data_IF_683365166179
#
_entry.id   IF_683365166179
#
_cell.length_a   1.000
_cell.length_b   1.000
_cell.length_c   1.000
_cell.angle_alpha   90.00
_cell.angle_beta   90.00
_cell.angle_gamma   90.00
#
_symmetry.space_group_name_H-M   'P 1'
#
loop_
_entity.id
_entity.type
_entity.pdbx_description
1 polymer ?
#
# COMPACT_ATOMS: atom_id res chain seq x y z
N UNK A 1 -34.50 6.10 -13.78
CA UNK A 1 -34.13 6.95 -12.91
C UNK A 1 -32.86 6.76 -11.53
N UNK A 2 -32.07 5.97 -11.97
CA UNK A 2 -30.92 5.12 -10.71
C UNK A 2 -29.85 6.39 -10.83
N UNK A 3 -29.58 7.12 -9.53
CA UNK A 3 -28.52 7.85 -9.36
C UNK A 3 -27.73 6.82 -8.68
N UNK A 4 -26.60 6.85 -9.59
CA UNK A 4 -25.35 5.77 -8.81
C UNK A 4 -24.36 6.76 -8.91
N UNK A 5 -24.81 7.35 -7.95
CA UNK A 5 -23.59 8.42 -7.19
C UNK A 5 -23.34 8.01 -5.63
N UNK A 6 -22.65 7.10 -4.87
CA UNK A 6 -22.36 6.70 -3.77
C UNK A 6 -20.40 6.66 -3.50
N UNK A 7 -20.29 8.83 -3.80
CA UNK A 7 -19.10 9.11 -4.25
C UNK A 7 -17.73 8.59 -2.44
N UNK A 8 -16.65 8.38 -2.56
CA UNK A 8 -16.14 8.37 -1.52
C UNK A 8 -16.42 9.45 -0.21
N UNK A 9 -17.08 10.77 -0.73
CA UNK A 9 -17.80 11.72 -0.06
C UNK A 9 -18.48 11.38 0.31
N UNK A 10 -19.47 10.73 0.18
CA UNK A 10 -20.89 10.55 1.46
C UNK A 10 -20.46 9.45 2.54
N UNK A 11 -19.44 9.07 2.88
CA UNK A 11 -19.04 8.07 3.55
C UNK A 11 -18.05 8.80 4.25
N UNK A 12 -17.94 10.21 4.05
CA UNK A 12 -16.85 10.42 5.36
C UNK A 12 -18.03 11.91 5.70
N UNK A 13 -18.77 12.56 4.68
CA UNK A 13 -19.89 13.53 5.13
C UNK A 13 -20.62 12.66 6.10
N UNK A 14 -20.86 11.73 6.32
CA UNK A 14 -21.67 11.01 7.03
C UNK A 14 -21.20 10.66 8.83
N UNK A 15 -19.43 9.73 8.58
CA UNK A 15 -18.58 10.29 9.26
C UNK A 15 -18.69 11.10 10.14
N UNK A 16 -18.37 12.48 9.79
CA UNK A 16 -18.21 13.82 10.02
C UNK A 16 -19.71 13.96 11.28
N UNK A 17 -21.15 13.84 10.51
CA UNK A 17 -22.78 14.15 10.98
C UNK A 17 -22.67 13.56 12.36
N UNK A 18 -21.96 12.35 12.45
CA UNK A 18 -21.91 11.22 13.51
C UNK A 18 -21.07 11.61 14.63
N UNK A 19 -20.15 13.22 14.56
CA UNK A 19 -19.27 12.88 15.81
C UNK A 19 -19.05 14.29 15.82
N UNK A 20 -20.36 15.48 15.21
CA UNK A 20 -19.96 16.95 15.23
C UNK A 20 -19.94 17.15 16.33
N UNK A 21 -21.46 16.76 17.14
CA UNK A 21 -21.62 17.34 18.59
C UNK A 21 -20.56 17.03 19.85
N UNK A 22 -19.90 16.78 19.22
CA UNK A 22 -18.76 16.07 20.47
C UNK A 22 -17.71 17.14 20.50
N UNK A 23 -17.09 17.39 21.93
CA UNK A 23 -16.22 17.99 22.22
C UNK A 23 -15.02 17.92 20.69
N UNK A 24 -14.23 19.34 20.00
CA UNK A 24 -13.51 18.73 19.01
C UNK A 24 -11.96 18.12 19.21
N UNK A 25 -11.46 17.46 20.52
CA UNK A 25 -10.39 16.45 20.81
C UNK A 25 -10.94 15.14 20.61
N UNK A 26 -12.11 14.92 20.84
CA UNK A 26 -13.22 13.43 21.00
C UNK A 26 -13.53 13.58 19.20
N UNK A 27 -13.84 14.40 18.70
CA UNK A 27 -14.46 14.51 17.39
C UNK A 27 -13.36 13.95 16.27
N UNK A 28 -12.08 14.82 16.63
CA UNK A 28 -10.72 14.53 16.12
C UNK A 28 -10.60 13.22 16.06
N UNK A 29 -10.53 13.18 17.12
CA UNK A 29 -9.68 11.78 17.30
C UNK A 29 -10.64 10.30 16.69
N UNK A 30 -12.11 10.61 16.48
CA UNK A 30 -13.27 9.64 16.45
C UNK A 30 -12.79 9.50 14.69
N UNK A 31 -12.96 10.88 14.08
CA UNK A 31 -12.68 10.72 12.80
C UNK A 31 -11.35 10.17 12.29
N UNK A 32 -10.08 10.46 13.01
CA UNK A 32 -8.92 10.12 12.98
C UNK A 32 -8.94 8.56 12.67
N UNK A 33 -9.40 7.77 13.67
CA UNK A 33 -10.12 6.49 14.19
C UNK A 33 -10.57 5.75 13.03
N UNK A 34 -11.54 6.67 12.60
CA UNK A 34 -12.99 5.98 11.08
C UNK A 34 -12.13 6.14 10.38
N UNK A 35 -10.70 7.01 9.59
CA UNK A 35 -10.31 7.44 8.85
C UNK A 35 -8.65 6.19 8.59
N UNK A 36 -8.48 5.60 9.82
CA UNK A 36 -7.23 4.84 10.13
C UNK A 36 -8.02 3.00 9.74
N UNK A 37 -9.07 2.62 10.55
CA UNK A 37 -9.60 1.72 9.95
C UNK A 37 -10.43 1.69 8.64
N UNK A 38 -10.84 2.53 8.27
CA UNK A 38 -11.43 2.95 7.08
C UNK A 38 -10.44 2.60 5.50
N UNK A 39 -9.15 3.08 5.96
CA UNK A 39 -7.68 2.80 4.94
C UNK A 39 -7.48 1.50 5.17
N UNK A 40 -7.13 0.95 6.44
CA UNK A 40 -6.55 -0.23 6.92
C UNK A 40 -8.09 -1.43 5.84
N UNK A 41 -8.80 -1.23 5.97
CA UNK A 41 -9.87 -2.42 5.53
C UNK A 41 -10.16 -1.83 3.62
N UNK A 42 -9.40 -0.99 3.41
CA UNK A 42 -10.01 -0.60 1.95
C UNK A 42 -8.39 -1.29 1.37
N UNK A 43 -6.99 -1.38 2.01
CA UNK A 43 -6.02 -1.79 1.71
C UNK A 43 -6.25 -3.25 1.98
N UNK A 44 -6.84 -4.32 3.19
CA UNK A 44 -6.93 -5.16 3.00
C UNK A 44 -7.80 -6.28 1.62
N UNK A 45 -9.25 -4.92 1.24
CA UNK A 45 -10.25 -5.71 0.35
C UNK A 45 -9.31 -5.54 -1.14
N UNK A 46 -8.02 -4.27 -1.30
CA UNK A 46 -7.25 -4.18 -2.75
C UNK A 46 -6.11 -4.98 -2.41
N UNK A 47 -5.83 -6.18 -1.45
CA UNK A 47 -5.00 -6.79 -1.58
C UNK A 47 -5.33 -8.33 -2.03
N UNK A 48 -7.17 -8.52 -1.69
CA UNK A 48 -7.46 -9.52 -1.90
C UNK A 48 -7.77 -9.50 -3.63
N UNK A 49 -8.04 -8.20 -4.32
CA UNK A 49 -8.54 -8.35 -5.76
C UNK A 49 -7.10 -8.42 -6.25
N UNK A 50 -5.97 -8.29 -6.10
CA UNK A 50 -4.59 -8.73 -6.51
C UNK A 50 -4.24 -10.18 -7.14
N UNK A 51 -4.27 -9.95 -8.70
CA UNK A 51 -4.17 -11.35 -9.14
C UNK A 51 -2.90 -12.12 -9.01
N UNK A 52 -2.15 -11.53 -9.21
CA UNK A 52 -0.47 -11.88 -8.65
C UNK A 52 0.01 -11.46 -7.41
N UNK A 53 1.38 -12.26 -7.57
CA UNK A 53 2.40 -11.93 -6.09
C UNK A 53 2.31 -10.44 -6.09
N UNK A 54 2.80 -9.83 -7.16
CA UNK A 54 2.83 -8.36 -6.78
C UNK A 54 1.80 -7.52 -7.27
N UNK A 55 1.77 -6.12 -6.78
CA UNK A 55 1.02 -5.14 -6.85
C UNK A 55 0.69 -4.95 -8.27
N UNK A 56 -0.65 -4.29 -8.73
CA UNK A 56 -0.73 -4.27 -9.98
C UNK A 56 -0.05 -3.47 -10.67
N UNK A 57 0.27 -2.28 -10.05
CA UNK A 57 1.51 -1.43 -10.42
C UNK A 57 2.72 -2.18 -10.87
N UNK A 58 3.38 -2.48 -10.06
CA UNK A 58 4.74 -3.43 -10.54
C UNK A 58 3.96 -5.03 -11.64
N UNK A 59 3.17 -5.22 -11.77
CA UNK A 59 3.10 -5.90 -12.69
C UNK A 59 3.16 -5.21 -13.83
N UNK A 60 2.16 -4.23 -13.86
CA UNK A 60 1.98 -3.33 -15.17
C UNK A 60 3.42 -2.72 -15.66
N UNK A 61 4.84 -2.44 -14.79
CA UNK A 61 5.81 -2.17 -14.65
C UNK A 61 6.82 -3.52 -15.74
N UNK A 62 6.87 -5.00 -15.10
CA UNK A 62 7.22 -6.12 -15.58
C UNK A 62 6.51 -6.20 -16.49
N UNK A 63 5.36 -6.13 -17.03
CA UNK A 63 4.64 -6.41 -18.56
C UNK A 63 4.51 -5.53 -19.75
N UNK A 64 4.93 -3.79 -19.08
CA UNK A 64 5.56 -2.88 -20.05
C UNK A 64 7.04 -3.38 -20.42
N UNK A 65 7.96 -4.18 -19.58
CA UNK A 65 9.00 -4.01 -20.29
C UNK A 65 9.47 -5.23 -20.60
N UNK A 66 8.49 -5.54 -21.80
CA UNK A 66 8.66 -6.76 -22.65
C UNK A 66 9.41 -6.33 -24.01
N UNK A 67 9.47 -5.13 -24.26
CA UNK A 67 9.93 -4.26 -25.60
C UNK A 67 11.12 -3.54 -25.27
N UNK A 68 12.58 -4.30 -25.55
CA UNK A 68 13.10 -3.46 -25.93
C UNK A 68 14.75 -4.43 -26.10
N UNK A 69 15.63 -4.43 -26.79
CA UNK A 69 16.46 -5.13 -27.48
C UNK A 69 18.01 -4.08 -27.33
N UNK A 70 18.20 -3.93 -26.34
CA UNK A 70 20.11 -3.69 -25.86
C UNK A 70 20.52 -4.57 -25.60
N UNK A 71 21.99 -4.36 -25.49
CA UNK A 71 22.51 -5.51 -25.07
C UNK A 71 23.10 -5.32 -23.84
N UNK A 72 22.72 -5.78 -22.47
CA UNK A 72 23.07 -5.47 -21.31
C UNK A 72 23.35 -6.56 -21.04
N UNK A 73 24.95 -6.56 -20.13
CA UNK A 73 25.15 -7.52 -18.92
C UNK A 73 24.43 -7.93 -17.75
N UNK A 74 24.39 -9.01 -17.69
CA UNK A 74 22.30 -9.56 -17.05
C UNK A 74 23.36 -10.62 -15.86
N UNK A 75 22.98 -10.69 -14.63
CA UNK A 75 23.41 -11.40 -13.67
C UNK A 75 21.91 -11.56 -12.92
N UNK A 76 21.34 -13.12 -13.46
CA UNK A 76 19.96 -13.46 -12.70
C UNK A 76 20.64 -13.69 -11.57
N UNK A 77 21.63 -14.48 -10.82
CA UNK A 77 22.16 -14.98 -9.72
C UNK A 77 22.40 -14.07 -9.04
N UNK A 78 22.91 -12.92 -9.23
CA UNK A 78 22.91 -11.58 -8.28
C UNK A 78 21.41 -10.80 -8.38
N UNK A 79 20.58 -10.68 -9.17
CA UNK A 79 19.42 -9.92 -9.72
C UNK A 79 19.87 -8.50 -9.93
N UNK A 80 20.68 -8.57 -11.17
CA UNK A 80 21.92 -6.88 -11.48
C UNK A 80 21.70 -7.25 -12.93
N UNK A 81 21.57 -5.92 -13.15
CA UNK A 81 21.85 -5.60 -15.01
C UNK A 81 22.39 -4.59 -14.91
N UNK A 82 23.70 -4.62 -15.74
CA UNK A 82 24.53 -3.40 -16.07
C UNK A 82 23.48 -1.89 -16.33
N UNK A 83 22.32 -1.95 -17.19
CA UNK A 83 21.48 -0.95 -17.37
C UNK A 83 21.26 -0.38 -15.77
N UNK A 84 21.39 -0.45 -14.72
CA UNK A 84 21.28 -0.52 -12.79
C UNK A 84 19.59 -0.33 -12.76
N UNK A 85 18.73 -0.29 -13.58
CA UNK A 85 17.09 -0.22 -13.16
C UNK A 85 16.85 -1.33 -12.01
N UNK A 86 17.44 -2.61 -12.24
CA UNK A 86 17.03 -3.35 -11.40
C UNK A 86 17.61 -3.32 -10.06
N UNK A 87 18.67 -3.04 -9.93
CA UNK A 87 19.43 -2.87 -8.61
C UNK A 87 18.92 -2.00 -7.80
N UNK A 88 18.76 -0.85 -8.50
CA UNK A 88 18.17 0.28 -7.74
C UNK A 88 16.72 0.02 -7.18
N UNK A 89 16.18 -0.44 -7.98
CA UNK A 89 14.11 -0.69 -7.77
C UNK A 89 14.23 -2.01 -7.26
N UNK A 90 14.81 -3.23 -7.10
CA UNK A 90 14.30 -4.47 -7.05
C UNK A 90 13.38 -5.17 -7.89
N UNK A 91 13.19 -4.49 -9.36
CA UNK A 91 12.20 -4.99 -9.85
C UNK A 91 13.10 -4.89 -11.09
N UNK A 92 12.71 -6.54 -11.43
CA UNK A 92 13.35 -6.98 -13.03
C UNK A 92 13.58 -5.48 -13.91
N UNK A 93 14.15 -5.67 -14.85
CA UNK A 93 14.45 -4.48 -15.80
C UNK A 93 13.61 -4.95 -17.34
N UNK A 94 13.91 -4.20 -17.86
CA UNK A 94 13.04 -4.93 -19.69
C UNK A 94 14.33 -5.96 -20.43
N UNK A 95 15.64 -5.95 -20.09
CA UNK A 95 16.94 -6.77 -20.20
C UNK A 95 16.31 -7.80 -19.54
N UNK A 96 16.49 -7.83 -18.19
CA UNK A 96 15.72 -9.11 -17.17
C UNK A 96 14.89 -9.80 -17.83
N UNK A 97 13.64 -8.58 -17.64
CA UNK A 97 12.63 -9.17 -18.08
C UNK A 97 12.26 -10.48 -19.50
N UNK A 98 13.17 -9.77 -20.28
CA UNK A 98 13.51 -10.56 -21.55
C UNK A 98 14.24 -11.81 -21.46
N UNK A 99 15.18 -11.81 -20.84
CA UNK A 99 16.11 -12.81 -20.69
C UNK A 99 15.34 -14.31 -19.71
N UNK A 100 14.90 -13.35 -18.60
CA UNK A 100 14.04 -14.42 -17.69
C UNK A 100 12.80 -15.01 -18.47
N UNK A 101 12.20 -14.46 -19.36
CA UNK A 101 10.78 -14.86 -20.34
C UNK A 101 11.60 -16.16 -21.19
N UNK A 102 12.91 -15.73 -21.78
CA UNK A 102 13.79 -16.42 -23.11
C UNK A 102 14.09 -17.71 -22.09
N UNK A 103 14.19 -17.71 -20.74
CA UNK A 103 14.26 -19.12 -19.86
C UNK A 103 13.14 -19.97 -19.85
N UNK A 104 12.04 -19.13 -19.76
CA UNK A 104 10.49 -19.80 -19.43
C UNK A 104 10.37 -19.80 -18.12
N UNK A 105 11.21 -18.66 -17.23
CA UNK A 105 10.81 -18.53 -16.00
C UNK A 105 10.12 -16.71 -15.38
N UNK A 106 9.50 -16.72 -14.47
CA UNK A 106 8.56 -15.98 -14.15
C UNK A 106 9.43 -14.73 -13.58
N UNK A 107 9.28 -13.42 -14.26
CA UNK A 107 9.71 -12.22 -13.61
C UNK A 107 9.14 -11.87 -12.42
N UNK A 108 8.23 -12.68 -12.22
CA UNK A 108 7.65 -11.98 -11.05
C UNK A 108 8.56 -12.61 -9.29
N UNK A 109 9.38 -13.92 -9.65
CA UNK A 109 9.76 -14.70 -9.14
C UNK A 109 11.00 -13.69 -8.85
N UNK A 110 11.19 -13.29 -9.31
CA UNK A 110 12.96 -12.21 -9.45
C UNK A 110 12.58 -10.95 -8.82
N UNK A 111 11.29 -11.08 -9.13
CA UNK A 111 10.80 -9.58 -7.67
C UNK A 111 11.18 -9.69 -6.74
N UNK A 112 11.99 -8.34 -5.93
CA UNK A 112 12.15 -8.04 -4.55
C UNK A 112 10.84 -8.35 -3.86
N UNK A 113 11.12 -8.98 -2.21
CA UNK A 113 10.28 -9.54 -1.54
C UNK A 113 9.40 -8.30 -0.89
N UNK A 114 9.92 -7.27 -0.67
CA UNK A 114 9.07 -5.92 -0.68
C UNK A 114 7.98 -5.41 -1.37
N UNK A 115 7.79 -6.53 -2.19
CA UNK A 115 6.85 -5.40 -3.39
C UNK A 115 5.75 -6.63 -3.63
N UNK A 116 6.08 -8.43 -2.62
CA UNK A 116 5.09 -9.47 -2.68
C UNK A 116 3.80 -8.29 -1.73
N UNK A 117 2.80 -9.94 -2.15
CA UNK A 117 1.73 -9.56 -1.10
C UNK A 117 2.20 -10.27 0.17
N UNK A 118 2.85 -11.15 0.35
CA UNK A 118 3.44 -11.31 1.90
C UNK A 118 4.08 -9.81 2.84
N UNK A 119 4.79 -9.42 2.03
CA UNK A 119 5.27 -8.24 2.61
C UNK A 119 4.20 -7.12 2.92
N UNK A 120 3.41 -6.66 1.63
CA UNK A 120 2.00 -6.05 2.04
C UNK A 120 1.24 -6.48 3.01
N UNK A 121 1.00 -7.61 3.28
CA UNK A 121 0.33 -7.83 3.90
C UNK A 121 0.81 -8.02 5.60
N UNK A 122 1.89 -8.19 6.19
CA UNK A 122 2.73 -7.67 7.08
C UNK A 122 2.32 -6.17 7.62
N UNK A 123 3.19 -5.05 6.44
CA UNK A 123 2.86 -4.04 6.47
C UNK A 123 1.15 -3.16 6.89
N UNK A 124 0.60 -3.73 6.68
CA UNK A 124 -1.09 -3.31 6.54
C UNK A 124 -1.67 -4.12 7.70
N UNK A 125 -0.71 -5.47 8.43
CA UNK A 125 -1.76 -6.43 9.19
C UNK A 125 -2.44 -5.97 10.94
N UNK A 126 -1.60 -5.10 10.94
CA UNK A 126 -1.86 -4.43 12.34
C UNK A 126 -2.51 -2.84 11.85
N UNK A 127 -3.31 -2.46 12.88
CA UNK A 127 -3.94 -0.88 12.28
C UNK A 127 -2.82 0.02 12.61
N UNK A 128 -2.11 0.72 11.91
CA UNK A 128 -1.64 2.06 12.55
C UNK A 128 -1.99 3.06 13.67
N UNK A 129 -1.60 2.87 14.97
CA UNK A 129 -1.78 3.05 15.97
C UNK A 129 -1.68 4.43 15.92
N UNK A 130 -3.02 5.46 16.27
CA UNK A 130 -2.62 6.84 16.72
C UNK A 130 -1.44 6.60 17.79
N UNK A 131 -0.63 8.21 17.54
CA UNK A 131 -0.04 8.45 19.61
C UNK A 131 -0.76 8.59 20.15
N UNK A 132 -1.41 8.05 20.92
CA UNK A 132 -2.29 8.08 21.59
C UNK A 132 -1.76 9.09 23.21
N UNK A 133 -0.68 9.73 23.17
CA UNK A 133 0.23 10.02 23.71
C UNK A 133 -0.03 11.46 23.99
N UNK A 134 -0.83 12.09 23.03
CA UNK A 134 -1.18 13.62 23.24
C UNK A 134 -2.41 13.34 24.13
N UNK A 135 -3.17 12.34 24.20
CA UNK A 135 -4.15 12.85 24.86
C UNK A 135 -4.39 11.96 26.26
N UNK A 136 -3.32 10.93 26.86
CA UNK A 136 -2.70 10.76 27.58
C UNK A 136 -2.08 11.77 28.52
N UNK A 137 -1.44 12.57 27.99
CA UNK A 137 -0.36 13.44 28.42
C UNK A 137 -1.25 14.69 28.37
N UNK A 138 -2.17 15.09 28.04
CA UNK A 138 -3.01 16.40 28.10
C UNK A 138 -4.06 16.18 29.55
N UNK A 139 -4.35 14.72 29.32
CA UNK A 139 -5.76 14.11 30.34
C UNK A 139 -4.74 14.08 32.10
N UNK A 140 -3.79 13.59 31.95
CA UNK A 140 -2.50 13.73 33.27
C UNK A 140 -2.05 15.00 33.41
N UNK A 141 -2.23 16.17 32.50
CA UNK A 141 -1.61 17.12 32.99
C UNK A 141 -2.62 17.81 33.69
N UNK A 142 -3.57 18.07 32.67
CA UNK A 142 -5.00 18.93 33.40
C UNK A 142 -6.15 18.47 33.86
N UNK A 143 -5.70 17.00 34.89
CA UNK A 143 -6.44 16.94 36.08
C UNK A 143 -7.70 16.24 35.96
N UNK A 144 -8.52 15.89 34.60
CA UNK A 144 -9.96 15.60 34.40
C UNK A 144 -10.24 14.03 34.50
N UNK A 145 -9.70 13.13 35.89
CA UNK A 145 -10.07 12.03 36.37
C UNK A 145 -12.13 12.42 36.41
N UNK A 146 -12.55 12.05 35.43
CA UNK A 146 -13.89 11.20 35.26
C UNK A 146 -14.55 11.10 33.71
N UNK A 147 -13.75 10.10 33.15
CA UNK A 147 -15.07 9.35 32.44
C UNK A 147 -14.52 7.96 32.06
#
# INVERSE_FOLDING_TARGET
>A
MGYASFSGLDKVYNAVLAVREKPILVLLEKLRMWFMLRFNNQQRQYLQKWISDVGPKIFGIIEASKKDIYLHALDLAARSCSCRKWDLNGIPCVHAVAAILYRNEDPIDYTNAFYKKDAWSRAYAEIVNPITMLLKVWFEANGSSNL
#
